data_IF_742104281696
#
_entry.id   IF_742104281696
#
_cell.length_a   1.000
_cell.length_b   1.000
_cell.length_c   1.000
_cell.angle_alpha   90.00
_cell.angle_beta   90.00
_cell.angle_gamma   90.00
#
_symmetry.space_group_name_H-M   'P 1'
#
loop_
_entity.id
_entity.type
_entity.pdbx_description
1 polymer ?
#
# COMPACT_ATOMS: atom_id res chain seq x y z
N UNK A 1 -5.59 -13.98 -21.77
CA UNK A 1 -6.13 -12.67 -20.88
C UNK A 1 -4.27 -13.05 -20.10
N UNK A 2 -4.10 -11.61 -19.23
CA UNK A 2 -2.99 -11.58 -18.69
C UNK A 2 -3.84 -12.05 -17.43
N UNK A 3 -2.91 -12.75 -16.30
CA UNK A 3 -3.13 -12.67 -14.64
C UNK A 3 -2.44 -12.22 -13.86
N UNK A 4 -3.02 -11.13 -13.07
CA UNK A 4 -2.69 -10.32 -12.39
C UNK A 4 -2.79 -10.67 -10.74
N UNK A 5 -1.84 -10.72 -10.07
CA UNK A 5 -2.24 -10.87 -8.54
C UNK A 5 -1.75 -9.54 -7.71
N UNK A 6 -2.80 -8.56 -7.24
CA UNK A 6 -2.79 -7.47 -6.37
C UNK A 6 -2.57 -7.78 -5.26
N UNK A 7 -0.89 -7.43 -4.40
CA UNK A 7 -1.11 -7.61 -3.16
C UNK A 7 -1.29 -6.72 -2.04
N UNK A 8 -1.54 -6.62 -1.44
CA UNK A 8 -1.43 -5.31 -0.05
C UNK A 8 -1.81 -5.86 1.24
N UNK A 9 -1.16 -5.16 2.56
CA UNK A 9 -1.54 -5.33 3.72
C UNK A 9 -2.46 -4.45 4.84
N UNK A 10 -2.20 -3.35 4.30
CA UNK A 10 -2.03 -2.31 5.36
C UNK A 10 -3.07 -0.98 4.78
N UNK A 11 -3.90 -0.43 5.72
CA UNK A 11 -4.72 0.23 5.22
C UNK A 11 -4.01 2.32 4.04
N UNK A 12 -2.76 2.19 4.18
CA UNK A 12 -2.33 3.17 3.35
C UNK A 12 -1.93 2.61 1.47
N UNK A 13 -1.76 0.87 1.63
CA UNK A 13 -1.55 0.45 0.88
C UNK A 13 -2.97 0.04 0.07
N UNK A 14 -3.99 -0.16 0.60
CA UNK A 14 -5.74 -0.63 -0.01
C UNK A 14 -6.13 0.60 -0.74
N UNK A 15 -5.65 1.81 0.10
CA UNK A 15 -6.05 3.22 -0.06
C UNK A 15 -5.50 3.66 -1.72
N UNK A 16 -4.32 3.47 -2.07
CA UNK A 16 -3.73 3.97 -2.81
C UNK A 16 -3.71 2.47 -4.16
N UNK A 17 -3.63 1.44 -3.78
CA UNK A 17 -4.32 0.32 -4.77
C UNK A 17 -5.91 0.11 -5.44
N UNK A 18 -6.36 0.65 -4.14
CA UNK A 18 -7.89 0.07 -4.79
C UNK A 18 -8.47 1.07 -6.21
N UNK A 19 -7.57 2.25 -6.68
CA UNK A 19 -7.81 2.59 -8.23
C UNK A 19 -7.37 1.80 -9.28
N UNK A 20 -6.42 0.93 -9.11
CA UNK A 20 -5.71 0.65 -9.62
C UNK A 20 -5.99 -0.68 -10.18
N UNK A 21 -7.33 -1.65 -8.87
CA UNK A 21 -7.64 -2.59 -8.56
C UNK A 21 -8.74 -2.52 -9.78
N UNK A 22 -9.51 -1.96 -9.03
CA UNK A 22 -10.99 -1.17 -10.15
C UNK A 22 -10.92 -0.96 -12.06
N UNK A 23 -9.64 -0.69 -12.08
CA UNK A 23 -8.93 -0.13 -13.25
C UNK A 23 -9.04 -1.85 -14.00
N UNK A 24 -8.20 -2.62 -13.12
CA UNK A 24 -7.75 -4.01 -13.97
C UNK A 24 -8.95 -4.96 -13.88
N UNK A 25 -9.73 -4.80 -13.29
CA UNK A 25 -11.15 -5.55 -13.13
C UNK A 25 -12.18 -5.05 -13.91
N UNK A 26 -12.10 -4.06 -14.86
CA UNK A 26 -12.73 -3.35 -15.67
C UNK A 26 -12.67 -3.31 -17.02
N UNK A 27 -11.36 -4.11 -17.07
CA UNK A 27 -10.60 -4.32 -18.70
C UNK A 27 -10.26 -6.07 -18.70
N UNK A 28 -10.79 -6.03 -19.95
CA UNK A 28 -10.86 -7.63 -20.66
C UNK A 28 -9.90 -8.70 -20.59
N UNK A 29 -8.78 -7.60 -20.57
CA UNK A 29 -7.21 -8.16 -21.09
C UNK A 29 -6.95 -8.83 -19.83
N UNK A 30 -6.61 -8.61 -18.77
CA UNK A 30 -6.28 -8.94 -17.62
C UNK A 30 -7.82 -10.01 -16.89
N UNK A 31 -7.46 -10.73 -16.39
CA UNK A 31 -7.64 -11.71 -14.64
C UNK A 31 -7.13 -11.38 -13.78
N UNK A 32 -7.79 -10.12 -12.95
CA UNK A 32 -6.83 -9.83 -11.36
C UNK A 32 -7.68 -10.25 -10.69
N UNK A 33 -6.51 -10.72 -9.50
CA UNK A 33 -7.41 -11.18 -8.13
C UNK A 33 -6.61 -10.73 -7.02
N UNK A 34 -7.13 -10.04 -5.82
CA UNK A 34 -6.49 -9.58 -4.75
C UNK A 34 -6.27 -10.34 -3.72
N UNK A 35 -5.16 -10.28 -3.01
CA UNK A 35 -4.87 -10.60 -2.30
C UNK A 35 -4.42 -9.80 -0.59
N UNK A 36 -5.05 -9.77 0.06
CA UNK A 36 -4.43 -9.21 1.53
C UNK A 36 -3.89 -9.74 2.31
N UNK A 37 -2.76 -9.12 3.00
CA UNK A 37 -2.23 -9.96 4.32
C UNK A 37 -2.57 -9.55 5.84
N UNK A 38 -3.55 -8.39 6.00
CA UNK A 38 -4.09 -8.27 6.80
C UNK A 38 -3.52 -8.04 8.15
N UNK A 39 -2.47 -7.08 7.85
CA UNK A 39 -1.54 -6.76 8.92
C UNK A 39 -1.90 -5.68 9.91
N UNK A 40 -2.65 -4.60 9.69
CA UNK A 40 -3.67 -3.84 10.71
C UNK A 40 -5.25 -4.05 10.35
N UNK A 41 -5.95 -5.41 10.47
CA UNK A 41 -7.18 -6.21 10.25
C UNK A 41 -8.55 -4.82 10.16
N UNK A 42 -8.58 -4.11 11.20
CA UNK A 42 -9.78 -3.25 11.19
C UNK A 42 -9.39 -1.92 10.46
N UNK A 43 -9.08 -1.80 10.24
CA UNK A 43 -8.12 -0.41 9.75
C UNK A 43 -8.23 -0.82 8.30
N UNK A 44 -8.00 -1.84 7.22
CA UNK A 44 -7.93 -2.40 6.54
C UNK A 44 -9.56 -2.91 5.80
N UNK A 45 -10.02 -3.62 6.94
CA UNK A 45 -11.31 -3.77 6.62
C UNK A 45 -12.09 -2.09 6.55
N UNK A 46 -12.28 -1.43 7.03
CA UNK A 46 -12.98 0.19 6.56
C UNK A 46 -12.12 0.35 5.17
N UNK A 47 -11.11 0.45 4.77
CA UNK A 47 -10.49 1.07 3.46
C UNK A 47 -11.49 0.28 2.45
N UNK A 48 -11.60 -1.44 2.71
CA UNK A 48 -12.23 -2.39 1.84
C UNK A 48 -13.49 -2.13 1.68
N UNK A 49 -14.45 -1.97 2.50
CA UNK A 49 -15.88 -1.16 2.48
C UNK A 49 -15.94 -0.16 1.65
N UNK A 50 -15.08 0.82 2.04
CA UNK A 50 -15.19 2.28 1.53
C UNK A 50 -15.11 2.09 -0.29
N UNK A 51 -14.35 1.20 -0.71
CA UNK A 51 -13.50 1.09 -1.75
C UNK A 51 -14.43 0.18 -2.48
N UNK A 52 -15.63 -0.67 -1.71
CA UNK A 52 -16.19 -2.02 -2.27
C UNK A 52 -15.38 -2.90 -2.68
N UNK A 53 -14.13 -2.99 -2.00
CA UNK A 53 -12.97 -4.33 -2.57
C UNK A 53 -12.63 -5.98 -1.84
N UNK A 54 -13.38 -6.78 -2.87
CA UNK A 54 -13.44 -8.06 -1.78
C UNK A 54 -11.93 -8.74 -2.35
N UNK A 55 -11.42 -9.01 -1.44
CA UNK A 55 -10.22 -9.73 -1.45
C UNK A 55 -10.07 -11.12 -2.09
N UNK A 56 -9.86 -12.10 -2.80
CA UNK A 56 -10.02 -13.38 -3.35
C UNK A 56 -9.50 -14.22 -2.34
N UNK A 57 -7.92 -13.59 -2.22
CA UNK A 57 -7.14 -14.32 -1.03
C UNK A 57 -7.02 -13.49 0.68
N UNK A 58 -7.10 -14.07 1.71
CA UNK A 58 -6.53 -13.54 2.79
C UNK A 58 -6.20 -14.17 3.86
N UNK A 59 -5.00 -13.41 4.24
CA UNK A 59 -3.98 -14.73 4.84
C UNK A 59 -3.87 -14.32 6.29
N UNK A 60 -4.63 -13.41 6.85
CA UNK A 60 -4.82 -12.78 8.15
C UNK A 60 -3.53 -13.42 9.20
N UNK A 61 -2.36 -12.68 8.75
CA UNK A 61 -1.15 -12.85 9.35
C UNK A 61 -1.08 -12.38 10.60
N UNK A 62 -1.48 -11.16 11.04
CA UNK A 62 -1.48 -11.02 12.29
C UNK A 62 -2.02 -11.72 13.71
N UNK A 63 -1.30 -11.99 14.65
CA UNK A 63 -1.26 -12.28 16.24
C UNK A 63 -0.86 -11.68 17.07
N UNK A 64 -1.35 -11.04 18.23
CA UNK A 64 -0.68 -10.55 19.19
C UNK A 64 1.02 -10.89 19.83
N UNK A 65 2.15 -9.97 20.05
CA UNK A 65 3.26 -10.30 20.59
C UNK A 65 4.12 -11.42 19.49
N UNK A 66 3.68 -10.73 17.86
CA UNK A 66 4.58 -11.67 16.85
C UNK A 66 5.59 -10.54 16.81
N UNK A 67 6.85 -11.41 16.19
CA UNK A 67 8.09 -11.16 15.73
C UNK A 67 7.98 -10.34 14.29
N UNK A 68 9.12 -9.39 13.84
CA UNK A 68 8.92 -9.14 12.09
C UNK A 68 9.20 -10.56 11.47
N UNK A 69 9.75 -11.20 12.33
CA UNK A 69 10.42 -12.90 11.54
C UNK A 69 9.21 -13.79 11.37
N UNK A 70 8.14 -14.16 12.34
CA UNK A 70 7.15 -14.59 12.38
C UNK A 70 6.08 -14.16 11.02
N UNK A 71 5.74 -12.90 11.02
CA UNK A 71 5.13 -12.00 10.32
C UNK A 71 5.57 -12.33 9.06
N UNK A 72 6.73 -12.09 8.82
CA UNK A 72 7.34 -12.45 7.41
C UNK A 72 7.08 -14.00 6.76
N UNK A 73 7.47 -14.97 7.59
CA UNK A 73 7.43 -16.14 7.85
C UNK A 73 5.66 -16.86 7.34
N UNK A 74 4.58 -16.21 7.52
CA UNK A 74 3.67 -16.67 7.65
C UNK A 74 3.17 -15.81 6.04
N UNK A 75 3.71 -14.55 5.88
CA UNK A 75 3.43 -13.92 4.74
C UNK A 75 3.96 -15.14 3.28
N UNK A 76 4.77 -15.13 3.37
CA UNK A 76 6.10 -16.01 2.74
C UNK A 76 5.52 -17.37 2.31
N UNK A 77 4.67 -18.18 3.62
CA UNK A 77 4.23 -19.53 3.22
C UNK A 77 2.85 -19.48 2.78
N UNK A 78 1.59 -18.27 2.91
CA UNK A 78 1.07 -18.02 2.60
C UNK A 78 0.70 -17.44 1.63
N UNK A 79 1.42 -16.63 1.01
CA UNK A 79 2.06 -16.57 -0.72
C UNK A 79 2.28 -17.39 -1.67
N UNK A 80 3.20 -18.31 -1.17
CA UNK A 80 3.23 -19.05 -2.01
C UNK A 80 2.46 -20.30 -2.51
N UNK A 81 1.28 -20.35 -1.42
CA UNK A 81 0.23 -21.18 -1.45
C UNK A 81 -0.64 -20.60 -2.54
N UNK A 82 -1.28 -19.58 -2.34
CA UNK A 82 -1.69 -18.56 -3.39
C UNK A 82 -1.05 -18.32 -4.67
N UNK A 83 0.05 -18.08 -4.75
CA UNK A 83 1.21 -18.30 -6.24
C UNK A 83 0.70 -19.79 -6.78
N UNK A 84 0.95 -20.74 -6.55
CA UNK A 84 0.75 -22.25 -7.18
C UNK A 84 -0.60 -22.34 -7.03
N UNK A 85 -1.47 -22.08 -6.53
CA UNK A 85 -3.43 -22.06 -7.21
C UNK A 85 -3.41 -21.06 -8.36
N UNK A 86 -3.42 -20.12 -8.36
CA UNK A 86 -3.65 -18.60 -9.15
C UNK A 86 -2.71 -18.48 -10.49
N UNK A 87 -0.94 -19.04 -10.47
CA UNK A 87 -0.64 -18.73 -11.37
C UNK A 87 -0.70 -17.69 -11.83
N UNK A 88 -0.24 -16.67 -11.42
CA UNK A 88 -0.21 -15.06 -12.10
C UNK A 88 0.98 -15.13 -12.87
N UNK A 89 0.59 -14.85 -13.69
CA UNK A 89 1.83 -13.77 -14.75
C UNK A 89 2.58 -12.82 -14.42
N UNK A 90 2.09 -12.05 -13.17
CA UNK A 90 2.69 -10.88 -12.72
C UNK A 90 2.19 -10.65 -11.50
N UNK A 91 2.54 -10.30 -10.32
CA UNK A 91 2.28 -9.86 -9.16
C UNK A 91 2.89 -8.54 -8.40
N UNK A 92 1.57 -7.52 -8.31
CA UNK A 92 1.74 -6.05 -8.05
C UNK A 92 2.26 -6.08 -6.77
N UNK A 93 2.89 -5.27 -6.37
CA UNK A 93 3.30 -4.48 -4.61
C UNK A 93 3.30 -3.50 -4.93
N UNK A 94 2.76 -3.23 -3.98
CA UNK A 94 3.07 -1.44 -3.43
C UNK A 94 3.84 -0.89 -2.19
N UNK A 95 4.71 0.17 -2.94
CA UNK A 95 5.64 0.59 -1.52
C UNK A 95 6.40 -0.09 -0.83
N UNK A 96 6.64 0.29 0.51
CA UNK A 96 7.57 -0.48 1.26
C UNK A 96 7.57 -1.54 2.49
N UNK A 97 6.36 -1.99 2.29
CA UNK A 97 6.00 -2.43 3.79
C UNK A 97 6.54 -4.27 3.87
N UNK A 98 6.46 -4.76 5.08
CA UNK A 98 7.15 -6.02 5.25
C UNK A 98 6.44 -6.88 4.30
N UNK A 99 5.00 -6.85 3.87
CA UNK A 99 3.91 -7.81 3.11
C UNK A 99 4.72 -7.43 1.39
N UNK A 100 4.57 -5.95 1.14
CA UNK A 100 4.98 -5.62 0.05
C UNK A 100 6.57 -6.27 -0.63
N UNK A 101 7.24 -6.47 0.42
CA UNK A 101 9.22 -7.33 0.24
C UNK A 101 8.63 -8.64 0.60
N UNK A 102 7.92 -9.55 1.09
CA UNK A 102 8.15 -10.85 1.42
C UNK A 102 6.96 -11.32 0.26
N UNK A 103 6.01 -10.64 0.01
CA UNK A 103 5.55 -11.13 -1.16
C UNK A 103 6.15 -10.95 -2.63
N UNK A 104 7.14 -9.88 -3.21
CA UNK A 104 8.03 -9.66 -3.69
C UNK A 104 9.08 -11.03 -3.91
N UNK A 105 9.63 -11.11 -2.97
CA UNK A 105 10.50 -12.37 -2.58
C UNK A 105 9.92 -13.78 -2.84
N UNK A 106 8.64 -13.60 -2.55
CA UNK A 106 8.04 -14.89 -2.78
C UNK A 106 8.01 -15.15 -4.56
N UNK A 107 7.40 -13.89 -5.02
CA UNK A 107 6.90 -13.90 -6.46
C UNK A 107 8.61 -14.57 -7.28
N UNK A 108 9.32 -13.78 -6.72
CA UNK A 108 10.98 -13.69 -7.33
C UNK A 108 11.26 -15.62 -7.52
N UNK A 109 10.87 -16.16 -5.76
CA UNK A 109 11.24 -17.27 -5.67
C UNK A 109 10.76 -18.48 -6.73
N UNK A 110 9.39 -18.04 -7.71
CA UNK A 110 8.36 -18.77 -8.34
C UNK A 110 8.73 -18.55 -9.58
N UNK A 111 9.74 -17.59 -9.98
CA UNK A 111 10.40 -16.68 -11.45
C UNK A 111 8.87 -15.98 -12.08
N UNK A 112 8.23 -15.16 -11.18
CA UNK A 112 7.07 -14.73 -11.62
C UNK A 112 6.88 -13.38 -11.60
N UNK A 113 6.97 -12.63 -12.70
CA UNK A 113 7.26 -11.14 -12.73
C UNK A 113 6.34 -10.53 -11.69
N UNK A 114 7.15 -9.57 -11.48
CA UNK A 114 6.95 -8.21 -10.36
C UNK A 114 6.56 -6.90 -10.59
N UNK A 115 5.37 -6.32 -10.52
CA UNK A 115 5.73 -4.71 -10.80
C UNK A 115 5.49 -4.28 -9.84
N UNK A 116 6.34 -2.93 -9.05
CA UNK A 116 6.29 -2.10 -7.74
C UNK A 116 5.27 -1.27 -7.97
N UNK A 117 4.67 -0.78 -7.33
CA UNK A 117 3.69 0.25 -7.42
C UNK A 117 4.60 1.53 -6.15
N UNK A 118 4.78 2.74 -6.29
CA UNK A 118 5.40 3.66 -5.57
C UNK A 118 6.75 3.68 -5.80
N UNK A 119 7.23 2.94 -6.57
CA UNK A 119 8.37 2.76 -6.49
C UNK A 119 9.89 3.99 -6.64
N UNK A 120 11.08 3.37 -6.12
CA UNK A 120 11.68 4.94 -6.28
C UNK A 120 11.77 5.60 -5.00
N UNK A 121 11.39 5.91 -4.20
CA UNK A 121 10.97 6.63 -3.06
C UNK A 121 12.73 6.50 -2.42
N UNK A 122 13.22 7.27 -1.59
CA UNK A 122 14.73 6.99 -0.84
C UNK A 122 14.57 8.01 -0.01
N UNK A 123 15.34 7.51 1.24
CA UNK A 123 16.28 8.54 1.97
C UNK A 123 17.64 7.88 2.44
N UNK A 124 18.18 6.76 1.49
CA UNK A 124 19.59 6.02 1.26
C UNK A 124 20.06 5.97 2.89
N UNK A 125 18.94 5.60 3.99
CA UNK A 125 19.39 5.20 5.35
C UNK A 125 18.77 4.20 5.65
N UNK A 126 19.11 3.02 5.71
CA UNK A 126 18.38 1.83 6.01
C UNK A 126 17.90 1.88 7.29
N UNK A 127 18.49 2.84 8.28
CA UNK A 127 17.39 2.81 9.74
C UNK A 127 16.44 4.17 9.50
N UNK A 128 16.40 4.16 8.66
CA UNK A 128 15.37 5.53 8.97
C UNK A 128 14.79 6.24 7.46
N UNK A 129 13.51 5.64 7.12
CA UNK A 129 12.70 4.86 7.93
C UNK A 129 12.84 3.40 8.44
N UNK A 130 12.88 2.66 9.31
CA UNK A 130 13.24 0.88 9.77
C UNK A 130 12.22 0.23 9.80
N UNK A 131 11.89 -0.76 8.74
CA UNK A 131 12.53 -1.31 7.45
C UNK A 131 12.18 -0.56 6.91
N UNK A 132 11.20 0.01 6.22
CA UNK A 132 11.40 0.42 4.83
C UNK A 132 11.99 0.55 4.01
N UNK A 133 12.88 1.40 4.69
CA UNK A 133 14.45 1.83 3.38
C UNK A 133 14.69 0.61 2.93
N UNK A 134 15.47 -0.55 3.62
CA UNK A 134 15.34 -1.88 3.32
C UNK A 134 14.60 -2.26 2.26
N UNK A 135 13.51 -2.65 2.60
CA UNK A 135 12.51 -3.36 1.36
C UNK A 135 12.57 -2.43 0.82
N UNK A 136 12.11 -1.60 0.08
CA UNK A 136 11.66 -0.95 -1.11
C UNK A 136 13.33 -0.74 -1.95
N UNK A 137 14.29 -1.13 -1.36
CA UNK A 137 15.26 -1.09 -2.13
C UNK A 137 15.49 -2.69 -2.48
N UNK A 138 15.32 -3.18 -1.99
CA UNK A 138 14.99 -4.92 -1.81
C UNK A 138 14.34 -5.34 -3.16
N UNK A 139 13.32 -4.98 -2.93
CA UNK A 139 11.92 -4.86 -4.10
C UNK A 139 12.04 -4.87 -5.32
N UNK A 140 13.00 -3.19 -5.23
CA UNK A 140 13.47 -2.36 -6.53
C UNK A 140 14.57 -3.86 -7.70
N UNK A 141 15.45 -4.07 -6.39
CA UNK A 141 16.06 -5.22 -6.98
C UNK A 141 15.78 -6.42 -7.68
N UNK A 142 13.82 -6.59 -7.19
CA UNK A 142 13.50 -8.28 -7.27
C UNK A 142 12.51 -7.47 -8.45
N UNK A 143 11.75 -5.92 -8.92
CA UNK A 143 10.80 -5.84 -9.56
C UNK A 143 11.28 -5.91 -11.31
N UNK A 144 10.52 -6.64 -12.32
CA UNK A 144 10.49 -6.17 -13.91
C UNK A 144 10.00 -4.59 -13.94
N UNK A 145 8.99 -4.26 -13.17
CA UNK A 145 8.18 -3.12 -13.47
C UNK A 145 8.19 -2.11 -12.46
N UNK A 146 8.59 -0.43 -12.63
CA UNK A 146 8.86 0.02 -11.85
C UNK A 146 7.38 1.33 -12.06
N UNK A 147 6.82 1.47 -11.46
CA UNK A 147 5.85 2.72 -10.86
C UNK A 147 5.95 3.72 -10.37
N UNK A 148 6.68 4.46 -10.78
CA UNK A 148 7.32 5.59 -9.96
C UNK A 148 6.32 6.81 -10.32
N UNK A 149 6.09 7.23 -8.62
CA UNK A 149 4.79 8.40 -8.95
C UNK A 149 5.90 10.26 -8.76
N UNK A 150 7.47 10.24 -9.22
CA UNK A 150 7.89 11.16 -9.64
C UNK A 150 8.81 11.39 -10.56
N UNK A 151 8.77 11.99 -10.91
CA UNK A 151 10.74 11.81 -12.08
C UNK A 151 11.93 12.06 -10.59
N UNK A 152 11.88 12.29 -9.70
CA UNK A 152 12.92 12.63 -8.63
C UNK A 152 13.00 11.35 -8.17
N UNK A 153 11.60 9.83 -8.29
CA UNK A 153 11.42 8.59 -7.97
C UNK A 153 11.98 7.74 -9.19
N UNK A 154 11.87 7.84 -10.41
CA UNK A 154 12.52 7.87 -11.71
C UNK A 154 14.11 7.94 -11.61
N UNK A 155 14.56 8.72 -10.97
CA UNK A 155 15.95 9.06 -11.27
C UNK A 155 16.81 8.67 -10.14
N UNK A 156 16.03 8.28 -8.81
CA UNK A 156 16.79 7.48 -7.82
C UNK A 156 16.92 5.59 -8.42
N UNK A 157 15.92 5.28 -9.10
CA UNK A 157 16.29 4.30 -9.53
C UNK A 157 17.18 3.75 -10.96
N UNK A 158 16.88 4.70 -11.73
CA UNK A 158 18.38 5.15 -12.79
C UNK A 158 19.64 5.38 -12.21
N UNK A 159 20.15 5.85 -11.03
CA UNK A 159 20.69 5.86 -10.66
C UNK A 159 21.27 4.62 -9.59
N UNK A 160 20.14 3.67 -9.31
CA UNK A 160 20.42 2.15 -8.58
C UNK A 160 20.99 1.30 -10.24
N UNK A 161 20.90 1.95 -11.19
CA UNK A 161 21.12 1.08 -12.13
C UNK A 161 20.14 0.16 -12.98
N UNK A 162 18.45 0.95 -13.05
CA UNK A 162 17.75 -0.08 -13.27
C UNK A 162 17.39 0.71 -14.55
N UNK A 163 17.20 0.13 -15.84
CA UNK A 163 17.08 0.29 -17.17
C UNK A 163 15.78 1.18 -17.14
N UNK A 164 15.61 2.28 -18.33
CA UNK A 164 14.30 3.52 -18.27
C UNK A 164 13.35 2.95 -18.92
N UNK A 165 13.52 1.76 -19.51
CA UNK A 165 12.68 0.83 -19.93
C UNK A 165 11.73 -0.17 -19.24
N UNK A 166 11.76 -0.29 -18.05
CA UNK A 166 10.97 -1.02 -16.98
C UNK A 166 10.79 0.01 -15.98
N UNK A 167 10.96 1.75 -15.51
CA UNK A 167 10.12 2.65 -15.48
C UNK A 167 9.18 3.04 -15.62
N UNK A 168 8.08 3.61 -15.39
CA UNK A 168 7.06 4.54 -15.62
C UNK A 168 6.82 5.49 -14.62
N UNK A 169 6.87 6.55 -14.91
CA UNK A 169 6.22 7.79 -14.26
C UNK A 169 4.70 7.63 -14.23
N UNK A 170 4.22 7.36 -13.55
CA UNK A 170 2.45 6.82 -13.07
C UNK A 170 1.85 8.49 -12.42
N UNK A 171 2.72 8.72 -11.24
CA UNK A 171 2.16 9.78 -10.62
C UNK A 171 1.82 9.16 -9.44
N UNK A 172 1.13 9.46 -8.41
CA UNK A 172 0.86 8.76 -7.11
C UNK A 172 -0.94 8.24 -6.74
N UNK A 173 -1.35 7.13 -6.69
CA UNK A 173 -2.93 6.63 -6.77
C UNK A 173 -3.54 7.19 -5.89
N UNK A 174 -2.84 7.81 -4.96
CA UNK A 174 -3.52 8.08 -3.99
C UNK A 174 -4.75 9.71 -4.42
N UNK A 175 -4.22 9.88 -5.30
CA UNK A 175 -4.48 11.32 -6.03
C UNK A 175 -6.43 10.61 -6.85
N UNK A 176 -6.14 9.43 -7.50
CA UNK A 176 -6.93 8.46 -8.38
C UNK A 176 -7.82 8.21 -6.88
N UNK A 177 -7.27 7.63 -6.10
CA UNK A 177 -8.12 6.73 -4.53
C UNK A 177 -9.22 8.53 -3.96
N UNK A 178 -8.28 9.50 -4.12
CA UNK A 178 -9.21 11.09 -3.66
C UNK A 178 -10.75 11.48 -4.39
N UNK A 179 -10.22 11.22 -5.64
CA UNK A 179 -11.02 11.89 -6.22
C UNK A 179 -12.27 10.40 -6.75
N UNK A 180 -12.03 9.53 -6.27
CA UNK A 180 -13.19 8.42 -6.56
C UNK A 180 -14.35 8.64 -5.34
N UNK A 181 -13.37 9.29 -3.98
CA UNK A 181 -14.12 9.37 -2.35
C UNK A 181 -15.11 10.47 -3.03
N UNK A 182 -13.85 11.55 -3.37
CA UNK A 182 -15.38 12.92 -3.53
C UNK A 182 -16.42 12.65 -4.63
N UNK A 183 -16.35 11.00 -5.55
CA UNK A 183 -17.77 11.30 -5.99
C UNK A 183 -18.83 10.57 -5.22
N UNK A 184 -18.20 10.47 -4.16
CA UNK A 184 -19.33 9.04 -3.57
C UNK A 184 -19.55 9.81 -2.47
N UNK A 185 -21.18 9.33 -2.14
CA UNK A 185 -22.18 10.11 -0.82
C UNK A 185 -21.82 9.39 0.33
N UNK A 186 -20.95 10.00 0.91
CA UNK A 186 -20.12 9.01 2.29
C UNK A 186 -21.41 9.87 3.25
N UNK A 187 -21.29 8.81 4.30
CA UNK A 187 -21.80 9.21 5.96
C UNK A 187 -21.04 10.40 6.40
N UNK A 188 -21.15 11.56 6.76
CA UNK A 188 -20.64 12.28 7.59
C UNK A 188 -19.78 11.55 8.83
N UNK A 189 -18.47 12.23 8.93
CA UNK A 189 -17.66 11.58 9.71
C UNK A 189 -18.35 12.12 11.53
N UNK A 190 -18.31 11.19 12.71
CA UNK A 190 -18.66 11.09 13.85
C UNK A 190 -17.78 12.24 14.77
N UNK A 191 -18.23 12.62 15.59
CA UNK A 191 -17.33 13.06 16.72
C UNK A 191 -16.98 11.58 17.52
N UNK A 192 -16.09 12.30 18.77
CA UNK A 192 -15.36 10.95 19.52
C UNK A 192 -17.11 10.59 20.20
N UNK A 193 -18.49 11.55 20.27
CA UNK A 193 -19.56 10.86 20.88
C UNK A 193 -20.21 10.50 19.96
N UNK A 194 -19.75 10.38 18.81
CA UNK A 194 -20.50 9.40 18.17
C UNK A 194 -21.98 10.35 16.90
N UNK A 195 -21.95 11.55 17.49
CA UNK A 195 -22.31 12.94 16.79
C UNK A 195 -21.92 12.75 15.67
N UNK A 196 -22.92 13.05 14.10
CA UNK A 196 -22.59 13.60 12.92
C UNK A 196 -21.88 14.97 12.98
N UNK A 197 -20.48 15.13 12.65
CA UNK A 197 -19.97 16.30 12.76
C UNK A 197 -20.58 16.74 11.34
N UNK A 198 -21.50 17.98 11.37
CA UNK A 198 -22.37 18.83 10.57
C UNK A 198 -21.59 19.55 9.86
N UNK A 199 -21.41 20.11 8.57
CA UNK A 199 -21.05 21.40 8.36
C UNK A 199 -21.15 22.51 7.93
N UNK A 200 -21.03 23.16 9.08
CA UNK A 200 -21.86 25.23 9.16
C UNK A 200 -21.00 25.56 7.99
N UNK A 201 -21.64 26.09 6.57
CA UNK A 201 -21.08 26.82 5.85
C UNK A 201 -20.67 27.76 6.02
N UNK A 202 -20.99 28.87 7.20
CA UNK A 202 -20.26 30.32 8.00
C UNK A 202 -19.13 29.73 8.49
N UNK A 203 -18.53 28.63 8.56
CA UNK A 203 -16.84 28.08 9.08
C UNK A 203 -16.36 27.52 8.27
N UNK A 204 -14.58 28.20 7.99
CA UNK A 204 -14.24 27.27 7.67
C UNK A 204 -13.43 25.90 8.49
N UNK A 205 -13.23 24.72 7.88
CA UNK A 205 -12.95 23.58 8.63
C UNK A 205 -11.24 23.48 8.61
N UNK A 206 -10.73 23.01 9.55
CA UNK A 206 -9.06 22.47 9.62
C UNK A 206 -8.97 21.21 9.97
N UNK A 207 -9.09 20.41 9.37
CA UNK A 207 -8.60 19.03 9.35
C UNK A 207 -7.01 19.09 10.16
N UNK A 208 -6.80 18.25 11.56
CA UNK A 208 -5.38 18.59 12.06
C UNK A 208 -5.10 17.31 12.16
N UNK A 209 -3.67 16.59 11.79
CA UNK A 209 -3.71 14.84 12.03
C UNK A 209 -2.72 15.07 12.98
N UNK A 210 -2.11 14.14 14.06
CA UNK A 210 -0.86 13.91 14.26
C UNK A 210 -0.95 12.37 14.67
N UNK A 211 -0.32 11.64 14.52
CA UNK A 211 0.14 9.91 14.81
C UNK A 211 2.22 9.47 14.79
N UNK A 212 2.57 10.65 14.17
CA UNK A 212 3.94 9.95 14.73
C UNK A 212 4.79 9.82 16.19
N UNK A 213 4.98 8.49 16.58
CA UNK A 213 5.61 8.06 17.58
C UNK A 213 6.56 9.09 18.49
N UNK A 214 7.18 9.73 17.44
CA UNK A 214 8.21 10.98 17.42
C UNK A 214 7.58 11.92 18.33
N UNK A 215 6.58 12.19 18.66
CA UNK A 215 6.08 13.25 18.70
C UNK A 215 5.23 13.08 19.88
N UNK A 216 4.60 11.74 20.28
CA UNK A 216 4.32 11.46 21.81
C UNK A 216 4.83 12.12 22.79
N UNK A 217 4.20 12.82 23.73
CA UNK A 217 4.42 13.45 25.28
C UNK A 217 4.76 14.85 24.58
N UNK A 218 5.83 15.55 25.27
CA UNK A 218 5.99 16.94 24.97
C UNK A 218 5.71 17.82 23.51
N UNK A 219 5.84 17.06 22.89
CA UNK A 219 5.86 17.14 21.11
C UNK A 219 4.43 17.78 21.08
N UNK A 220 3.17 16.82 21.24
CA UNK A 220 1.96 16.39 21.02
C UNK A 220 1.37 17.89 21.99
N UNK A 221 1.65 18.28 23.10
CA UNK A 221 1.41 19.20 24.14
C UNK A 221 1.63 20.23 23.07
N UNK A 222 2.58 20.21 22.75
CA UNK A 222 3.16 21.62 21.87
C UNK A 222 2.34 21.75 20.47
N UNK A 223 1.99 20.85 19.69
CA UNK A 223 0.74 20.78 18.70
C UNK A 223 -0.28 21.74 19.62
N UNK A 224 -0.80 20.74 20.27
CA UNK A 224 -2.16 21.50 20.93
C UNK A 224 -2.03 22.84 21.25
N UNK A 225 -1.05 23.12 21.65
CA UNK A 225 -0.84 24.34 22.35
C UNK A 225 -0.93 25.68 20.99
N UNK A 226 -0.58 25.41 20.36
CA UNK A 226 -0.53 26.28 18.52
C UNK A 226 -1.52 26.00 17.91
N UNK A 227 -2.53 25.27 18.18
CA UNK A 227 -3.96 25.09 17.56
C UNK A 227 -4.76 26.16 18.62
#
# INVERSE_FOLDING_TARGET
MIKILICFGTRPEAIKMAPLVACLQQDARFESKVMVTAQHREMLDQVLQVFDLKPDYDLDVMAPNQSLAMVASKILLGTDQVLQEFQPDMVLVHGDTLSAFIVAQTAFYRQIDIGHVEAGLRTYNLKSPWPEEGNRQLISRLAQLHFAPTQRAFDALCREGIAQEQIAITGNTVIDALMQIQQRDLPLPKDAHGQAIESDPERRKILITGHRRENFGEGFKHICLAI
#
